data_IF_052928258492
#
_entry.id   IF_052928258492
#
_cell.length_a   1.000
_cell.length_b   1.000
_cell.length_c   1.000
_cell.angle_alpha   90.00
_cell.angle_beta   90.00
_cell.angle_gamma   90.00
#
_symmetry.space_group_name_H-M   'P 1'
#
loop_
_entity.id
_entity.type
_entity.pdbx_description
1 polymer ?
#
# COMPACT_ATOMS: atom_id res chain seq x y z
N UNK A 1 -7.60 12.10 -10.16
CA UNK A 1 -8.77 10.54 -10.08
C UNK A 1 -7.55 10.06 -9.09
N UNK A 2 -7.35 10.04 -7.47
CA UNK A 2 -6.36 9.45 -6.57
C UNK A 2 -6.68 8.12 -6.81
N UNK A 3 -5.58 7.57 -7.36
CA UNK A 3 -5.42 6.07 -7.31
C UNK A 3 -5.35 5.01 -6.19
N UNK A 4 -6.89 4.73 -5.28
CA UNK A 4 -6.62 3.77 -4.84
C UNK A 4 -6.17 2.55 -4.89
N UNK A 5 -5.34 2.08 -3.76
CA UNK A 5 -5.87 0.43 -3.98
C UNK A 5 -6.90 0.01 -3.62
N UNK A 6 -7.41 -0.29 -4.70
CA UNK A 6 -8.84 -0.45 -4.88
C UNK A 6 -9.20 -1.50 -4.18
N UNK A 7 -8.13 -2.70 -4.28
CA UNK A 7 -8.12 -4.10 -2.87
C UNK A 7 -8.16 -3.81 -1.54
N UNK A 8 -7.56 -2.79 -1.06
CA UNK A 8 -7.80 -2.24 0.72
C UNK A 8 -9.08 -1.70 0.70
N UNK A 9 -9.89 -1.01 -0.41
CA UNK A 9 -11.13 -0.27 0.08
C UNK A 9 -11.93 -1.72 -0.25
N UNK A 10 -12.00 -2.78 -1.09
CA UNK A 10 -12.40 -3.74 -1.02
C UNK A 10 -12.50 -4.81 0.20
N UNK A 11 -11.56 -5.11 0.69
CA UNK A 11 -11.36 -5.61 2.01
C UNK A 11 -11.74 -4.90 3.25
N UNK A 12 -11.85 -3.62 2.96
CA UNK A 12 -12.89 -3.11 4.25
C UNK A 12 -14.16 -3.61 3.81
N UNK A 13 -14.43 -2.80 3.20
CA UNK A 13 -16.37 -3.35 2.48
C UNK A 13 -16.54 -4.39 3.34
N UNK A 14 -15.78 -5.84 2.69
CA UNK A 14 -16.50 -7.05 2.83
C UNK A 14 -15.68 -7.27 4.34
N UNK A 15 -15.02 -6.63 5.47
CA UNK A 15 -14.95 -7.07 6.95
C UNK A 15 -16.05 -6.01 8.10
N UNK A 16 -16.38 -5.16 6.93
CA UNK A 16 -17.77 -4.68 7.46
C UNK A 16 -19.03 -5.36 7.47
N UNK A 17 -19.49 -6.18 6.56
CA UNK A 17 -20.13 -6.93 5.77
C UNK A 17 -20.61 -8.33 7.24
N UNK A 18 -19.45 -8.88 7.79
CA UNK A 18 -20.12 -9.58 8.44
C UNK A 18 -18.79 -9.79 9.47
N UNK A 19 -18.52 -10.91 10.53
CA UNK A 19 -17.67 -10.90 11.51
C UNK A 19 -16.91 -12.37 10.82
N UNK A 20 -15.87 -11.77 10.70
CA UNK A 20 -14.52 -12.57 10.08
C UNK A 20 -13.67 -13.35 11.05
N UNK A 21 -13.31 -14.74 11.51
CA UNK A 21 -12.50 -15.55 12.15
C UNK A 21 -11.75 -15.35 12.48
N UNK A 22 -10.88 -15.06 11.47
CA UNK A 22 -9.07 -14.84 10.83
C UNK A 22 -9.08 -13.82 9.66
N UNK A 23 -7.65 -13.89 9.41
CA UNK A 23 -7.04 -12.97 8.24
C UNK A 23 -7.81 -14.31 7.06
N UNK A 24 -7.16 -15.36 7.12
CA UNK A 24 -7.30 -16.16 6.61
C UNK A 24 -8.79 -16.19 5.72
N UNK A 25 -9.92 -16.19 6.55
CA UNK A 25 -10.99 -16.31 6.41
C UNK A 25 -11.41 -15.16 5.89
N UNK A 26 -11.40 -14.11 5.99
CA UNK A 26 -11.45 -12.64 5.38
C UNK A 26 -11.23 -12.80 4.16
N UNK A 27 -9.72 -13.41 3.71
CA UNK A 27 -9.30 -13.43 2.26
C UNK A 27 -10.08 -14.29 1.34
N UNK A 28 -10.06 -15.50 2.10
CA UNK A 28 -11.61 -16.19 1.05
C UNK A 28 -13.06 -15.75 0.89
N UNK A 29 -13.26 -14.95 1.59
CA UNK A 29 -14.59 -13.95 1.31
C UNK A 29 -14.38 -13.09 0.22
N UNK A 30 -13.35 -12.74 0.51
CA UNK A 30 -12.86 -11.64 -1.03
C UNK A 30 -12.35 -12.26 -2.23
N UNK A 31 -11.48 -13.07 -2.35
CA UNK A 31 -11.56 -14.19 -2.98
C UNK A 31 -12.71 -14.79 -4.08
N UNK A 32 -13.66 -15.21 -3.22
CA UNK A 32 -14.75 -15.82 -3.30
C UNK A 32 -15.66 -14.44 -4.55
N UNK A 33 -15.62 -13.69 -4.42
CA UNK A 33 -16.35 -12.29 -4.54
C UNK A 33 -15.70 -12.11 -6.14
N UNK A 34 -14.93 -12.33 -6.94
CA UNK A 34 -13.98 -11.98 -7.97
C UNK A 34 -14.38 -10.58 -8.21
N UNK A 35 -13.85 -9.65 -7.16
CA UNK A 35 -13.68 -8.67 -7.34
C UNK A 35 -12.59 -8.34 -8.74
N UNK A 36 -12.99 -7.24 -9.59
CA UNK A 36 -11.63 -6.30 -10.50
C UNK A 36 -10.84 -6.19 -10.23
N UNK A 37 -10.70 -5.56 -9.00
CA UNK A 37 -9.43 -5.10 -8.31
C UNK A 37 -8.10 -6.28 -7.44
N UNK A 38 -8.70 -7.55 -7.65
CA UNK A 38 -8.30 -8.56 -7.29
C UNK A 38 -7.72 -9.09 -8.50
N UNK A 39 -7.76 -8.62 -10.15
CA UNK A 39 -7.78 -9.42 -11.08
C UNK A 39 -6.98 -9.01 -12.07
N UNK A 40 -6.32 -9.68 -13.16
CA UNK A 40 -5.32 -9.17 -13.98
C UNK A 40 -5.68 -9.92 -15.61
N UNK A 41 -5.03 -9.61 -16.79
CA UNK A 41 -5.63 -9.95 -17.97
C UNK A 41 -4.09 -10.61 -18.30
N UNK A 42 -4.25 -12.15 -18.41
CA UNK A 42 -3.49 -12.74 -18.61
C UNK A 42 -3.12 -12.58 -19.80
N UNK A 43 -1.52 -13.23 -20.16
CA UNK A 43 -1.03 -13.34 -21.73
C UNK A 43 -2.31 -13.86 -22.62
N UNK A 44 -3.07 -14.99 -22.25
CA UNK A 44 -4.17 -15.20 -22.68
C UNK A 44 -5.01 -14.49 -23.37
N UNK A 45 -5.18 -13.32 -22.93
CA UNK A 45 -6.21 -12.33 -22.61
C UNK A 45 -7.29 -12.87 -21.66
N UNK A 46 -6.91 -13.91 -20.64
CA UNK A 46 -8.17 -14.19 -19.82
C UNK A 46 -7.79 -13.71 -18.77
N UNK A 47 -9.09 -13.15 -18.46
CA UNK A 47 -9.27 -12.09 -17.03
C UNK A 47 -8.56 -13.55 -15.60
N UNK A 48 -7.78 -13.18 -14.88
CA UNK A 48 -7.05 -14.36 -13.78
C UNK A 48 -7.42 -13.28 -12.42
N UNK A 49 -7.92 -14.02 -11.75
CA UNK A 49 -8.20 -13.81 -10.17
C UNK A 49 -7.28 -14.23 -9.58
N UNK A 50 -6.82 -13.05 -8.40
CA UNK A 50 -6.10 -13.75 -7.30
C UNK A 50 -6.77 -14.70 -6.23
N UNK A 51 -6.27 -15.37 -5.95
CA UNK A 51 -5.89 -16.84 -4.82
C UNK A 51 -6.29 -16.14 -3.65
N UNK A 52 -7.35 -16.94 -2.82
CA UNK A 52 -7.20 -16.44 -1.28
C UNK A 52 -5.69 -15.93 -0.53
N UNK A 53 -4.72 -17.12 -1.22
CA UNK A 53 -3.52 -16.86 -0.21
C UNK A 53 -2.87 -15.60 -0.84
N UNK A 54 -2.82 -15.16 -1.56
CA UNK A 54 -2.36 -13.78 -2.47
C UNK A 54 -3.31 -12.68 -1.71
N UNK A 55 -4.48 -12.79 -1.42
CA UNK A 55 -5.69 -11.57 -0.68
C UNK A 55 -4.80 -11.65 0.88
N UNK A 56 -4.30 -13.11 1.45
CA UNK A 56 -4.27 -12.65 2.62
C UNK A 56 -3.17 -11.19 3.18
N UNK A 57 -2.20 -11.09 2.02
CA UNK A 57 -0.86 -10.17 2.00
C UNK A 57 -1.86 -8.73 2.09
N UNK A 58 -2.68 -8.67 1.85
CA UNK A 58 -3.46 -7.34 1.93
C UNK A 58 -4.17 -7.48 2.84
N UNK A 59 -5.00 -8.48 3.02
CA UNK A 59 -5.73 -8.02 4.31
C UNK A 59 -4.61 -8.17 5.76
N UNK A 60 -3.23 -8.92 6.03
CA UNK A 60 -2.35 -8.70 6.67
C UNK A 60 -2.26 -7.47 6.37
N UNK A 61 -1.35 -6.39 5.25
CA UNK A 61 -1.56 -5.31 5.67
C UNK A 61 -2.37 -4.14 6.20
N UNK A 62 -3.84 -4.42 5.60
CA UNK A 62 -4.69 -3.87 6.11
C UNK A 62 -5.12 -3.49 7.35
N UNK A 63 -4.53 -4.74 8.08
CA UNK A 63 -4.53 -5.19 9.94
C UNK A 63 -3.56 -4.38 10.47
N UNK A 64 -2.40 -4.49 9.93
CA UNK A 64 -1.40 -3.67 10.38
C UNK A 64 -0.93 -2.45 10.34
N UNK A 65 -1.70 -1.25 9.25
CA UNK A 65 -2.27 -0.42 9.00
C UNK A 65 -3.52 0.61 9.89
N UNK A 66 -3.81 -0.44 10.77
CA UNK A 66 -4.96 -0.30 11.34
C UNK A 66 -6.72 -0.24 10.40
N UNK A 67 -6.44 -0.48 9.18
CA UNK A 67 -7.82 -0.04 8.16
C UNK A 67 -8.90 -1.14 8.49
N UNK A 68 -8.26 -2.20 9.16
CA UNK A 68 -9.02 -3.15 9.96
C UNK A 68 -8.41 -3.85 10.88
N UNK A 69 -9.13 -3.79 12.15
CA UNK A 69 -8.82 -3.81 13.43
C UNK A 69 -8.65 -5.36 14.16
N UNK A 70 -8.16 -5.62 15.32
CA UNK A 70 -8.00 -6.73 16.37
C UNK A 70 -9.00 -7.70 15.73
N UNK A 71 -10.16 -7.77 15.90
CA UNK A 71 -11.45 -8.41 15.49
C UNK A 71 -11.38 -8.76 13.89
N UNK A 72 -11.01 -8.18 13.10
CA UNK A 72 -11.29 -7.98 11.76
C UNK A 72 -12.36 -7.08 11.26
N UNK A 73 -12.49 -6.20 12.09
CA UNK A 73 -13.46 -5.02 11.60
C UNK A 73 -13.04 -3.68 11.06
N UNK A 74 -13.90 -3.32 10.62
CA UNK A 74 -13.26 -1.84 9.83
C UNK A 74 -12.96 -0.69 10.90
N UNK A 75 -12.03 -0.05 10.82
CA UNK A 75 -11.86 0.96 11.85
C UNK A 75 -12.62 2.07 11.76
N UNK A 76 -13.84 2.37 11.04
CA UNK A 76 -15.02 2.83 11.20
C UNK A 76 -15.93 2.24 10.40
N UNK A 77 -17.22 2.26 10.08
CA UNK A 77 -19.07 1.88 10.30
C UNK A 77 -18.31 1.47 8.36
N UNK A 78 -18.41 0.61 7.67
CA UNK A 78 -18.32 0.62 6.41
C UNK A 78 -19.51 1.24 5.71
N UNK A 79 -20.56 1.79 5.85
CA UNK A 79 -21.57 1.88 4.88
C UNK A 79 -21.61 2.74 4.93
N UNK A 80 -21.05 4.21 5.51
CA UNK A 80 -20.80 5.50 5.75
C UNK A 80 -20.15 6.20 5.49
N UNK A 81 -18.43 5.12 4.67
CA UNK A 81 -17.52 5.80 4.55
C UNK A 81 -17.53 5.87 2.86
N UNK A 82 -17.88 7.25 2.26
CA UNK A 82 -17.42 7.42 0.59
C UNK A 82 -16.01 6.77 0.38
N UNK A 83 -15.65 6.43 -0.67
CA UNK A 83 -14.35 5.82 -1.50
C UNK A 83 -13.30 7.13 -1.30
N UNK A 84 -13.67 8.32 -1.70
CA UNK A 84 -13.09 10.05 -0.98
C UNK A 84 -12.53 9.98 0.44
N UNK A 85 -13.53 9.18 1.45
CA UNK A 85 -13.23 9.48 2.65
C UNK A 85 -12.45 8.28 3.33
N UNK A 86 -12.24 7.11 2.59
CA UNK A 86 -11.27 6.06 2.78
C UNK A 86 -9.99 6.41 2.10
N UNK A 87 -9.63 6.83 0.97
CA UNK A 87 -8.40 7.38 0.82
C UNK A 87 -7.76 8.60 1.45
N UNK A 88 -8.72 8.92 2.30
CA UNK A 88 -7.89 10.35 3.03
C UNK A 88 -7.46 9.48 4.02
N UNK A 89 -8.86 8.99 5.23
CA UNK A 89 -8.38 7.42 6.10
C UNK A 89 -7.01 7.10 5.74
N UNK A 90 -6.96 5.98 4.39
CA UNK A 90 -5.93 5.29 4.32
C UNK A 90 -4.71 6.09 4.39
N UNK A 91 -4.53 7.22 4.13
CA UNK A 91 -3.28 8.55 3.93
C UNK A 91 -2.97 8.69 5.41
N UNK A 92 -3.46 9.02 6.45
CA UNK A 92 -3.19 8.94 7.51
C UNK A 92 -2.90 7.92 8.45
N UNK A 93 -3.53 6.71 8.38
CA UNK A 93 -3.04 5.72 8.89
C UNK A 93 -1.37 5.02 8.39
N UNK A 94 -1.44 5.09 6.67
CA UNK A 94 0.07 4.78 6.16
C UNK A 94 1.32 5.98 6.95
N UNK A 95 0.55 6.71 7.28
CA UNK A 95 1.52 7.98 7.70
C UNK A 95 1.65 7.61 9.06
N UNK A 96 0.82 7.14 9.97
CA UNK A 96 1.03 6.60 10.99
C UNK A 96 2.10 5.50 11.24
N UNK A 97 1.89 4.49 10.79
CA UNK A 97 1.90 3.29 10.89
C UNK A 97 3.83 3.66 9.68
N UNK A 98 4.06 4.75 8.93
CA UNK A 98 5.28 4.95 8.85
C UNK A 98 6.21 6.23 9.80
N UNK A 99 5.24 6.64 10.95
CA UNK A 99 6.18 7.51 11.77
C UNK A 99 6.45 6.22 12.81
N UNK A 100 5.30 5.58 13.19
CA UNK A 100 5.80 4.39 13.80
C UNK A 100 6.96 3.55 13.96
N UNK A 101 6.64 3.22 12.65
CA UNK A 101 8.41 2.24 12.24
C UNK A 101 9.69 2.92 11.70
N UNK A 102 9.17 4.13 12.08
CA UNK A 102 10.61 4.92 11.50
C UNK A 102 11.49 5.16 9.75
N UNK A 103 10.10 5.41 9.16
CA UNK A 103 10.65 5.75 7.50
C UNK A 103 9.45 6.90 7.67
N UNK A 104 9.30 7.70 8.26
CA UNK A 104 8.23 8.74 7.64
C UNK A 104 8.44 9.17 6.54
N UNK A 105 7.51 10.18 5.58
CA UNK A 105 8.04 10.18 4.05
C UNK A 105 9.06 11.68 4.48
N UNK A 106 9.36 12.09 4.97
CA UNK A 106 10.07 12.86 5.06
C UNK A 106 12.30 12.32 5.52
N UNK A 107 12.33 11.39 5.91
CA UNK A 107 13.40 10.43 5.76
C UNK A 107 13.28 9.40 4.40
N UNK A 108 12.13 8.96 3.95
CA UNK A 108 12.21 8.42 2.60
C UNK A 108 13.22 9.56 1.63
N UNK A 109 12.34 10.63 1.61
CA UNK A 109 13.11 11.57 0.90
C UNK A 109 14.94 12.34 1.15
N UNK A 110 14.78 12.49 2.39
CA UNK A 110 16.14 12.43 2.70
C UNK A 110 17.49 11.22 2.22
N UNK A 111 16.68 10.34 2.56
CA UNK A 111 17.51 8.94 1.70
C UNK A 111 17.36 8.83 0.52
N UNK A 112 16.57 9.38 0.17
CA UNK A 112 16.69 9.39 -1.64
C UNK A 112 17.40 10.43 -2.07
N UNK A 113 17.57 11.54 -1.46
CA UNK A 113 18.61 12.54 -2.02
C UNK A 113 19.94 11.74 -1.27
N UNK A 114 20.34 11.58 -0.59
CA UNK A 114 21.61 10.99 -0.30
C UNK A 114 21.46 9.81 -1.00
N UNK A 115 20.83 9.22 -1.48
CA UNK A 115 21.46 7.91 -2.20
C UNK A 115 21.24 8.17 -3.86
N UNK A 116 21.10 9.47 -3.75
CA UNK A 116 21.25 10.05 -5.71
C UNK A 116 22.85 11.11 -5.16
N UNK A 117 22.77 11.70 -4.35
CA UNK A 117 24.11 12.46 -4.55
C UNK A 117 25.24 11.53 -4.28
N UNK A 118 25.40 9.87 -3.46
CA UNK A 118 26.49 9.18 -4.17
C UNK A 118 26.41 8.89 -5.31
N UNK A 119 25.01 8.24 -6.23
CA UNK A 119 25.16 7.79 -7.28
C UNK A 119 24.25 8.46 -8.26
N UNK A 120 24.76 9.60 -9.08
CA UNK A 120 23.89 10.53 -9.81
C UNK A 120 23.11 10.00 -10.73
N UNK A 121 23.87 8.72 -11.28
CA UNK A 121 23.20 7.86 -12.35
C UNK A 121 22.52 7.13 -12.29
N UNK A 122 22.08 6.72 -11.43
CA UNK A 122 21.14 5.66 -10.59
C UNK A 122 20.35 6.47 -9.66
N UNK A 123 18.90 5.90 -10.15
CA UNK A 123 17.87 6.13 -9.36
C UNK A 123 17.44 4.85 -8.21
N UNK A 124 17.09 5.94 -7.01
CA UNK A 124 16.61 4.60 -4.95
C UNK A 124 16.34 3.96 -5.80
N UNK A 125 16.28 2.48 -5.25
CA UNK A 125 14.87 1.33 -5.04
C UNK A 125 14.28 1.42 -3.62
N UNK A 126 13.29 1.00 -3.88
CA UNK A 126 12.70 1.01 -2.62
C UNK A 126 13.77 0.16 -1.64
N UNK A 127 14.29 -0.88 -1.87
CA UNK A 127 15.43 -1.77 -1.41
C UNK A 127 16.50 -0.97 -0.38
N UNK A 128 16.79 -0.12 -1.39
CA UNK A 128 18.13 0.82 -1.14
C UNK A 128 17.50 1.76 0.00
N UNK A 129 16.57 2.47 -0.10
CA UNK A 129 15.76 3.50 0.89
C UNK A 129 16.12 2.76 2.08
N UNK A 130 14.82 1.22 2.27
CA UNK A 130 14.64 0.50 3.48
C UNK A 130 16.21 0.23 3.95
N UNK A 131 16.82 -0.28 3.03
CA UNK A 131 18.28 -0.45 4.07
C UNK A 131 18.57 0.96 4.51
N UNK A 132 18.93 2.08 4.04
CA UNK A 132 19.23 3.03 4.36
C UNK A 132 18.83 3.89 5.52
N UNK A 133 17.35 3.87 5.62
CA UNK A 133 16.06 4.24 6.74
C UNK A 133 16.12 2.99 7.85
N UNK A 134 16.49 1.69 7.32
CA UNK A 134 16.42 0.64 8.82
C UNK A 134 15.16 0.90 9.62
N UNK A 135 14.16 0.38 8.88
CA UNK A 135 12.48 0.88 9.59
C UNK A 135 12.50 -0.78 10.20
N UNK A 136 11.50 -0.09 11.37
CA UNK A 136 11.64 -1.64 12.46
C UNK A 136 10.52 -2.89 11.81
N UNK A 137 10.14 -2.22 10.30
CA UNK A 137 8.90 -3.41 9.94
C UNK A 137 9.95 -4.10 8.77
N UNK A 138 9.10 -5.44 8.20
CA UNK A 138 9.68 -5.59 6.93
C UNK A 138 9.60 -5.40 5.78
N UNK A 139 10.46 -5.42 4.33
CA UNK A 139 10.24 -4.95 3.77
C UNK A 139 9.22 -5.07 2.97
N UNK A 140 8.74 -5.81 2.86
CA UNK A 140 7.62 -6.11 2.32
C UNK A 140 6.51 -5.37 2.57
N UNK A 141 5.96 -4.71 3.96
CA UNK A 141 5.45 -3.86 4.83
C UNK A 141 5.63 -2.52 3.78
N UNK A 142 7.05 -2.14 4.44
CA UNK A 142 7.75 -0.95 3.91
C UNK A 142 7.32 -0.78 2.47
N UNK A 143 7.26 -1.55 1.20
CA UNK A 143 6.98 -1.39 0.06
C UNK A 143 5.95 -1.08 0.03
N UNK A 144 4.64 -1.94 0.70
CA UNK A 144 3.26 -1.02 0.21
C UNK A 144 3.01 -0.14 0.80
N UNK A 145 3.42 0.27 2.28
CA UNK A 145 2.80 1.63 2.19
C UNK A 145 4.04 2.56 1.66
N UNK A 146 4.68 2.64 0.83
CA UNK A 146 5.65 3.61 0.17
C UNK A 146 4.91 3.67 -1.00
N UNK A 147 4.22 2.85 -1.40
CA UNK A 147 3.56 2.49 -3.10
C UNK A 147 2.03 3.19 -2.40
N UNK A 148 1.60 3.05 -1.49
CA UNK A 148 -0.11 3.57 -0.82
C UNK A 148 0.77 5.60 -0.70
N UNK A 149 1.49 5.80 -0.23
CA UNK A 149 2.11 7.02 0.04
C UNK A 149 2.49 7.98 -1.33
N UNK A 150 2.90 7.23 -2.20
CA UNK A 150 3.41 7.52 -3.81
C UNK A 150 1.61 7.72 -4.80
N UNK A 151 0.90 6.56 -4.53
CA UNK A 151 0.05 7.28 -4.95
C UNK A 151 -1.12 8.61 -4.45
N UNK A 152 -1.04 8.50 -3.20
CA UNK A 152 -1.33 9.57 -2.81
C UNK A 152 -0.20 11.32 -2.64
N UNK A 153 0.65 10.93 -3.44
CA UNK A 153 1.59 12.37 -4.03
C UNK A 153 2.09 12.91 -3.09
N UNK A 154 2.64 11.94 -1.80
CA UNK A 154 3.01 12.23 -0.38
C UNK A 154 4.73 11.25 -0.83
N UNK A 155 4.91 11.18 -1.60
CA UNK A 155 6.53 10.49 -1.87
C UNK A 155 6.23 10.78 -3.63
N UNK A 156 7.44 10.60 -3.97
CA UNK A 156 7.23 10.24 -5.67
C UNK A 156 8.11 8.96 -5.91
N UNK A 157 7.10 8.11 -7.32
CA UNK A 157 7.67 7.13 -7.34
C UNK A 157 7.62 7.06 -9.20
N UNK A 158 8.90 6.53 -9.53
CA UNK A 158 9.00 6.41 -10.95
C UNK A 158 8.76 4.75 -11.28
N UNK A 159 8.21 4.58 -12.58
CA UNK A 159 7.95 2.58 -12.17
C UNK A 159 8.37 2.51 -13.87
N UNK A 160 9.41 1.70 -13.93
CA UNK A 160 9.47 1.52 -15.30
C UNK A 160 9.79 -0.43 -15.32
N UNK A 161 9.55 -0.86 -16.62
CA UNK A 161 9.72 -2.63 -16.26
C UNK A 161 9.56 -3.64 -15.51
N UNK A 162 8.23 -3.30 -14.47
CA UNK A 162 8.30 -3.78 -13.24
C UNK A 162 9.17 -3.37 -12.09
N UNK A 163 10.09 -2.43 -12.42
CA UNK A 163 10.73 -2.10 -10.80
C UNK A 163 10.64 -0.64 -10.96
N UNK A 164 10.42 -0.39 -9.19
CA UNK A 164 9.63 0.05 -8.34
C UNK A 164 11.04 1.45 -8.19
N UNK A 165 11.47 3.02 -8.77
CA UNK A 165 12.05 4.27 -8.38
C UNK A 165 11.49 5.17 -7.40
N UNK A 166 12.36 5.33 -6.44
CA UNK A 166 11.74 6.71 -5.81
C UNK A 166 12.25 7.30 -6.09
N UNK A 167 11.88 8.67 -6.39
CA UNK A 167 12.12 10.28 -6.61
C UNK A 167 11.62 10.95 -5.83
N UNK A 168 12.80 12.31 -6.13
CA UNK A 168 12.61 13.61 -4.39
C UNK A 168 12.14 14.53 -5.77
N UNK A 169 11.28 15.09 -5.55
CA UNK A 169 10.69 16.46 -6.66
C UNK A 169 11.79 16.73 -7.44
N UNK A 170 11.87 16.74 -8.76
CA UNK A 170 12.31 16.73 -9.51
C UNK A 170 11.90 18.46 -10.51
N UNK A 171 10.90 18.64 -9.72
CA UNK A 171 10.01 19.80 -9.99
C UNK A 171 9.45 20.86 -9.30
N UNK A 172 10.05 21.40 -9.07
CA UNK A 172 9.85 22.84 -8.63
C UNK A 172 11.00 23.81 -8.99
N UNK A 173 11.71 23.75 -9.76
CA UNK A 173 12.71 25.08 -9.92
C UNK A 173 12.03 25.25 -11.34
N UNK A 174 11.46 26.16 -12.01
CA UNK A 174 11.69 27.38 -13.25
C UNK A 174 9.98 27.82 -12.82
#
# INVERSE_FOLDING_TARGET
MAATDGKLYRIFQVAGEKRHGSRSDLAREVASRHFDEFSSIGEDGVRKYMTWKSVVDYVAFSWMIGIVDGDLKPYVEAPDLTRDGFDHALGDKVEAFSEAHGFSPQKIRNAVRELISREPARLPTPKAVFQLTQPSCDLHYFYKAVMVAAFQRRVDVFVRRKEVFITSDLTTEK
#
